data_IF_322964654518
#
_entry.id   IF_322964654518
#
_cell.length_a   1.000
_cell.length_b   1.000
_cell.length_c   1.000
_cell.angle_alpha   90.00
_cell.angle_beta   90.00
_cell.angle_gamma   90.00
#
_symmetry.space_group_name_H-M   'P 1'
#
loop_
_entity.id
_entity.type
_entity.pdbx_description
1 polymer ?
#
# COMPACT_ATOMS: atom_id res chain seq x y z
N UNK A 1 -15.67 6.72 8.72
CA UNK A 1 -14.40 5.79 9.81
C UNK A 1 -13.62 4.63 8.40
N UNK A 2 -12.42 5.08 8.61
CA UNK A 2 -11.36 4.19 7.78
C UNK A 2 -11.62 3.20 8.47
N UNK A 3 -12.20 2.04 7.42
CA UNK A 3 -11.98 0.52 8.16
C UNK A 3 -11.18 -0.30 8.52
N UNK A 4 -9.85 -0.08 8.30
CA UNK A 4 -8.82 -0.61 8.35
C UNK A 4 -7.42 0.76 9.41
N UNK A 5 -6.95 0.22 9.98
CA UNK A 5 -5.87 1.02 10.76
C UNK A 5 -4.55 1.43 9.84
N UNK A 6 -3.71 2.64 9.89
CA UNK A 6 -2.62 2.90 9.01
C UNK A 6 -1.70 1.66 9.39
N UNK A 7 -1.56 0.56 9.75
CA UNK A 7 -0.51 -0.66 10.49
C UNK A 7 -1.12 -1.54 9.23
N UNK A 8 -2.42 -1.78 9.37
CA UNK A 8 -2.73 -2.40 8.74
C UNK A 8 -2.80 -2.75 7.46
N UNK A 9 -2.90 -1.63 6.68
CA UNK A 9 -2.63 -1.01 5.25
C UNK A 9 -1.29 -1.30 4.83
N UNK A 10 -0.41 -0.70 5.70
CA UNK A 10 0.87 -0.60 5.31
C UNK A 10 1.66 -2.30 6.08
N UNK A 11 0.78 -2.82 6.26
CA UNK A 11 1.28 -4.81 5.99
C UNK A 11 0.33 -5.45 4.93
N UNK A 12 -0.23 -4.85 5.27
CA UNK A 12 -1.12 -5.58 3.64
C UNK A 12 -0.35 -5.04 2.20
N UNK A 13 0.01 -4.13 2.25
CA UNK A 13 1.11 -3.57 0.92
C UNK A 13 2.48 -3.82 1.11
N UNK A 14 3.14 -4.26 2.20
CA UNK A 14 4.15 -4.97 2.32
C UNK A 14 4.33 -6.10 1.78
N UNK A 15 3.44 -7.20 2.52
CA UNK A 15 2.99 -8.13 1.51
C UNK A 15 2.60 -8.15 0.24
N UNK A 16 1.67 -7.27 -0.43
CA UNK A 16 1.41 -7.27 -1.95
C UNK A 16 3.02 -7.32 -2.59
N UNK A 17 3.92 -6.33 -2.36
CA UNK A 17 5.44 -6.15 -2.75
C UNK A 17 6.12 -7.67 -2.84
N UNK A 18 5.80 -8.04 -1.52
CA UNK A 18 6.71 -9.08 -1.07
C UNK A 18 6.05 -10.56 -2.34
N UNK A 19 4.92 -10.36 -2.58
CA UNK A 19 4.45 -11.67 -3.39
C UNK A 19 3.95 -11.11 -4.67
N UNK A 20 4.69 -10.28 -5.30
CA UNK A 20 5.12 -9.91 -6.61
C UNK A 20 4.38 -9.05 -7.69
N UNK A 21 3.34 -8.33 -6.31
CA UNK A 21 1.52 -7.79 -6.47
C UNK A 21 0.54 -8.57 -6.40
N UNK A 22 0.56 -9.79 -6.24
CA UNK A 22 -0.26 -11.00 -5.82
C UNK A 22 -1.27 -10.77 -4.98
N UNK A 23 -2.40 -10.10 -5.44
CA UNK A 23 -3.39 -9.45 -4.47
C UNK A 23 -4.49 -10.82 -3.81
N UNK A 24 -4.43 -11.94 -4.36
CA UNK A 24 -4.74 -13.16 -3.74
C UNK A 24 -4.28 -13.82 -3.03
N UNK A 25 -3.04 -13.83 -2.92
CA UNK A 25 -1.91 -14.79 -1.52
C UNK A 25 -2.44 -13.51 -0.57
N UNK A 26 -1.96 -11.98 -0.63
CA UNK A 26 -2.32 -10.91 0.47
C UNK A 26 -3.64 -11.56 1.09
N UNK A 27 -4.82 -11.35 0.44
CA UNK A 27 -6.11 -11.71 0.52
C UNK A 27 -6.09 -12.93 1.65
N UNK A 28 -5.31 -14.31 1.21
CA UNK A 28 -5.31 -15.41 1.31
C UNK A 28 -4.60 -15.35 2.70
N UNK A 29 -3.68 -14.57 3.19
CA UNK A 29 -2.71 -14.77 4.25
C UNK A 29 -3.86 -14.06 5.24
N UNK A 30 -4.18 -12.43 5.27
CA UNK A 30 -4.73 -11.76 5.90
C UNK A 30 -5.91 -12.41 6.29
N UNK A 31 -6.92 -12.39 5.25
CA UNK A 31 -8.34 -12.84 5.39
C UNK A 31 -9.13 -11.00 4.95
N UNK A 32 -8.06 -10.10 4.81
CA UNK A 32 -8.64 -9.01 3.81
C UNK A 32 -7.05 -7.96 3.13
N UNK A 33 -6.87 -7.28 3.07
CA UNK A 33 -8.32 -5.78 2.35
C UNK A 33 -9.39 -6.86 1.17
N UNK A 34 -9.99 -6.20 0.77
CA UNK A 34 -10.32 -6.70 -0.99
C UNK A 34 -9.53 -5.91 -1.98
N UNK A 35 -9.29 -6.31 -3.13
CA UNK A 35 -8.52 -6.24 -4.21
C UNK A 35 -8.44 -4.69 -4.52
N UNK A 36 -9.59 -4.16 -4.59
CA UNK A 36 -9.80 -2.97 -5.09
C UNK A 36 -9.06 -2.22 -4.38
N UNK A 37 -9.10 -2.26 -2.69
CA UNK A 37 -8.71 -1.32 -1.72
C UNK A 37 -6.82 -1.66 -1.70
N UNK A 38 -6.72 -2.87 -1.69
CA UNK A 38 -5.11 -3.37 -1.94
C UNK A 38 -4.44 -2.39 -2.88
N UNK A 39 -4.58 -2.56 -3.97
CA UNK A 39 -4.38 -1.43 -5.27
C UNK A 39 -4.71 0.41 -5.00
N UNK A 40 -5.51 0.81 -4.24
CA UNK A 40 -5.66 1.88 -4.05
C UNK A 40 -4.36 2.44 -2.82
N UNK A 41 -4.44 1.44 -1.47
CA UNK A 41 -3.65 1.84 -0.86
C UNK A 41 -2.18 1.32 -1.87
N UNK A 42 -2.06 0.61 -2.67
CA UNK A 42 -0.63 0.75 -2.89
C UNK A 42 0.09 1.90 -3.66
N UNK A 43 -1.38 2.51 -4.40
CA UNK A 43 -1.38 3.84 -5.46
C UNK A 43 -0.93 4.78 -4.39
N UNK A 44 -1.53 5.04 -3.34
CA UNK A 44 -1.52 6.12 -2.37
C UNK A 44 0.21 5.85 -1.70
N UNK A 45 0.57 4.76 -1.58
CA UNK A 45 2.04 4.83 -0.87
C UNK A 45 2.57 5.52 -2.11
N UNK A 46 2.63 4.73 -3.33
CA UNK A 46 3.62 5.41 -4.80
C UNK A 46 3.50 6.86 -4.74
N UNK A 47 2.22 7.43 -4.85
CA UNK A 47 2.23 8.67 -4.95
C UNK A 47 2.94 9.66 -3.36
N UNK A 48 3.07 9.01 -2.65
CA UNK A 48 3.45 9.09 -1.13
C UNK A 48 5.20 9.54 -1.09
N UNK A 49 5.71 8.30 -1.50
CA UNK A 49 7.30 8.21 -2.07
C UNK A 49 7.47 8.95 -3.29
N UNK A 50 6.52 9.10 -4.11
CA UNK A 50 7.14 10.11 -5.14
C UNK A 50 7.04 11.89 -4.54
N UNK A 51 5.64 12.17 -3.87
CA UNK A 51 5.64 13.25 -3.17
C UNK A 51 7.09 13.57 -2.34
N UNK A 52 7.59 12.24 -1.62
CA UNK A 52 8.57 12.18 -0.55
C UNK A 52 9.66 12.64 -1.41
N UNK A 53 10.15 12.10 -2.62
CA UNK A 53 11.07 12.49 -3.50
C UNK A 53 10.80 13.75 -4.19
N UNK A 54 9.87 14.51 -4.49
CA UNK A 54 9.74 16.03 -4.64
C UNK A 54 10.08 17.31 -3.79
N UNK A 55 9.75 16.22 -2.17
CA UNK A 55 10.59 16.84 -1.55
C UNK A 55 12.07 17.40 -1.28
N UNK A 56 12.89 16.62 -1.47
CA UNK A 56 14.15 16.10 -2.45
C UNK A 56 14.71 17.72 -3.12
N UNK A 57 13.96 17.15 -4.17
CA UNK A 57 13.99 17.79 -5.67
C UNK A 57 13.64 19.41 -5.39
N UNK A 58 12.68 20.03 -4.64
CA UNK A 58 12.54 21.27 -4.67
C UNK A 58 12.72 22.42 -3.69
N UNK A 59 14.22 21.45 -2.90
CA UNK A 59 14.96 22.16 -1.81
C UNK A 59 16.45 22.27 -2.73
N UNK A 60 16.70 22.21 -3.62
CA UNK A 60 17.93 22.46 -4.65
C UNK A 60 17.59 23.27 -5.55
#
# INVERSE_FOLDING_TARGET
>A
MAKYSKEQRDRAVDLYVRYERCAADVIRELGYPSRGALLSWYADQLEEERTRGVCFVKLL
#
